data_IF_969338696167
#
_entry.id   IF_969338696167
#
_cell.length_a   1.000
_cell.length_b   1.000
_cell.length_c   1.000
_cell.angle_alpha   90.00
_cell.angle_beta   90.00
_cell.angle_gamma   90.00
#
_symmetry.space_group_name_H-M   'P 1'
#
loop_
_entity.id
_entity.type
_entity.pdbx_description
1 polymer ?
#
# COMPACT_ATOMS: atom_id res chain seq x y z
N UNK A 1 -4.09 -1.97 -10.00
CA UNK A 1 -3.35 0.09 -9.44
C UNK A 1 -3.94 -0.12 -8.04
N UNK A 2 -3.40 0.90 -7.40
CA UNK A 2 -3.80 0.94 -5.50
C UNK A 2 -3.87 2.62 -5.93
N UNK A 3 -4.87 3.25 -5.33
CA UNK A 3 -4.90 4.93 -5.32
C UNK A 3 -5.96 5.11 -4.25
N UNK A 4 -5.75 6.67 -3.81
CA UNK A 4 -6.42 7.53 -2.79
C UNK A 4 -6.66 8.84 -3.66
N UNK A 5 -6.80 9.16 -4.95
CA UNK A 5 -7.09 10.31 -5.72
C UNK A 5 -8.50 10.30 -5.84
N UNK A 6 -8.85 11.64 -6.55
CA UNK A 6 -10.42 11.56 -6.79
C UNK A 6 -10.99 10.45 -7.69
N UNK A 7 -12.31 10.47 -7.93
CA UNK A 7 -12.58 9.94 -8.89
C UNK A 7 -12.92 10.46 -10.60
N UNK A 8 -12.63 11.11 -9.85
CA UNK A 8 -12.83 12.55 -11.24
C UNK A 8 -11.87 13.56 -11.15
N UNK A 9 -12.11 14.81 -12.14
CA UNK A 9 -11.34 16.23 -11.44
C UNK A 9 -12.03 16.75 -10.55
N UNK A 10 -11.65 16.82 -9.38
CA UNK A 10 -12.29 17.99 -8.67
C UNK A 10 -13.12 17.46 -7.35
N UNK A 11 -13.06 16.25 -7.77
CA UNK A 11 -13.82 15.32 -6.61
C UNK A 11 -12.98 15.23 -5.32
N UNK A 12 -13.85 14.62 -4.26
CA UNK A 12 -13.12 14.68 -2.36
C UNK A 12 -11.95 12.86 -3.23
N UNK A 13 -11.08 13.09 -2.48
CA UNK A 13 -9.77 11.90 -2.45
C UNK A 13 -9.39 11.80 -0.39
N UNK A 14 -8.88 10.49 -0.23
CA UNK A 14 -8.71 10.17 0.90
C UNK A 14 -9.29 8.60 0.80
N UNK A 15 -10.29 8.03 -0.34
CA UNK A 15 -11.03 6.31 0.16
C UNK A 15 -10.02 5.85 -0.38
N UNK A 16 -9.07 4.32 -0.13
CA UNK A 16 -8.50 3.34 -0.61
C UNK A 16 -9.27 3.13 -1.70
N UNK A 17 -8.90 3.13 -3.04
CA UNK A 17 -9.70 2.15 -4.34
C UNK A 17 -8.64 1.20 -4.79
N UNK A 18 -8.69 0.37 -5.33
CA UNK A 18 -8.12 -1.33 -6.25
C UNK A 18 -8.87 -1.42 -7.73
N UNK A 19 -8.46 -1.32 -8.58
CA UNK A 19 -8.62 -1.33 -9.74
C UNK A 19 -7.41 -2.38 -11.14
N UNK A 20 -8.13 -2.99 -11.76
CA UNK A 20 -7.14 -3.30 -12.70
C UNK A 20 -6.70 -2.44 -14.21
N UNK A 21 -6.01 -2.59 -14.84
CA UNK A 21 -5.61 -1.58 -15.92
C UNK A 21 -5.07 -2.40 -17.05
N UNK A 22 -5.11 -1.82 -18.39
CA UNK A 22 -4.62 -2.67 -18.95
C UNK A 22 -3.48 -1.35 -20.03
N UNK A 23 -2.20 -2.28 -20.68
CA UNK A 23 -0.98 -1.86 -20.65
C UNK A 23 -1.72 -1.50 -22.00
N UNK A 24 -1.61 -0.38 -22.21
CA UNK A 24 -1.46 -0.06 -23.98
C UNK A 24 -0.43 0.58 -24.80
N UNK A 25 0.68 1.09 -24.41
CA UNK A 25 2.02 1.26 -24.49
C UNK A 25 2.60 1.36 -23.68
N UNK A 26 4.35 1.00 -23.87
CA UNK A 26 5.90 0.60 -23.31
C UNK A 26 6.51 1.15 -23.66
N UNK A 27 7.30 2.66 -22.95
CA UNK A 27 8.22 2.84 -24.15
C UNK A 27 9.60 3.11 -23.37
N UNK A 28 10.57 3.49 -23.22
CA UNK A 28 11.55 3.19 -22.46
C UNK A 28 11.56 3.55 -21.36
N UNK A 29 10.99 4.43 -20.33
CA UNK A 29 11.17 4.91 -19.03
C UNK A 29 9.72 4.76 -18.49
N UNK A 30 8.98 4.54 -19.37
CA UNK A 30 6.95 4.56 -18.81
C UNK A 30 6.56 3.52 -19.36
N UNK A 31 5.37 3.18 -19.08
CA UNK A 31 4.59 2.88 -19.55
C UNK A 31 2.86 3.62 -19.54
N UNK A 32 1.68 3.00 -20.17
CA UNK A 32 0.38 3.64 -20.49
C UNK A 32 -0.21 3.08 -20.40
N UNK A 33 -1.35 3.27 -19.85
CA UNK A 33 -2.83 2.20 -19.69
C UNK A 33 -4.18 2.84 -20.03
N UNK A 34 -4.87 1.84 -20.98
CA UNK A 34 -6.56 2.46 -21.45
C UNK A 34 -7.32 2.70 -20.09
N UNK A 35 -8.28 3.98 -20.70
CA UNK A 35 -9.28 4.18 -19.83
C UNK A 35 -10.17 3.12 -18.90
N UNK A 36 -10.20 2.18 -19.92
CA UNK A 36 -10.80 1.23 -19.16
C UNK A 36 -10.09 -0.24 -18.47
N UNK A 37 -10.08 -0.85 -17.59
CA UNK A 37 -10.96 -0.68 -16.72
C UNK A 37 -11.34 0.40 -15.53
N UNK A 38 -9.82 1.04 -15.22
CA UNK A 38 -9.69 1.61 -14.14
C UNK A 38 -8.60 2.41 -14.48
N UNK A 39 -8.16 4.26 -14.21
CA UNK A 39 -7.41 5.16 -14.51
C UNK A 39 -6.72 5.52 -13.22
N UNK A 40 -5.75 6.08 -13.21
CA UNK A 40 -5.29 7.17 -11.94
C UNK A 40 -5.99 8.51 -12.50
N UNK A 41 -6.09 9.47 -11.30
CA UNK A 41 -6.53 10.69 -11.35
C UNK A 41 -5.90 11.80 -10.07
N UNK A 42 -6.71 12.53 -10.03
CA UNK A 42 -5.67 13.71 -8.99
C UNK A 42 -5.92 12.97 -7.40
N UNK A 43 -4.32 12.99 -7.22
CA UNK A 43 -4.00 12.57 -5.77
C UNK A 43 -3.49 11.03 -5.73
N UNK A 44 -3.50 10.34 -7.02
CA UNK A 44 -3.09 9.01 -6.79
C UNK A 44 -1.32 9.28 -7.38
N UNK A 45 -1.35 10.08 -7.88
CA UNK A 45 0.39 10.65 -8.13
C UNK A 45 1.29 10.20 -7.30
N UNK A 46 2.59 9.31 -7.66
CA UNK A 46 3.30 8.33 -6.58
C UNK A 46 2.71 7.14 -6.46
N UNK A 47 1.52 6.78 -6.70
CA UNK A 47 0.74 5.24 -6.49
C UNK A 47 1.44 4.37 -6.97
N UNK A 48 1.33 3.11 -6.57
CA UNK A 48 2.07 1.86 -7.06
C UNK A 48 0.73 1.11 -8.45
N UNK A 49 1.23 0.87 -9.51
CA UNK A 49 0.84 -0.41 -10.03
C UNK A 49 1.41 -1.37 -9.86
N UNK A 50 0.60 -2.48 -9.55
CA UNK A 50 1.02 -3.87 -9.66
C UNK A 50 1.06 -4.83 -10.45
N UNK A 51 1.50 -5.79 -9.99
CA UNK A 51 1.50 -6.73 -11.08
C UNK A 51 1.58 -8.49 -10.66
N UNK A 52 0.50 -9.38 -10.97
CA UNK A 52 1.45 -10.58 -10.26
C UNK A 52 2.09 -11.33 -11.36
N UNK A 53 3.10 -11.61 -10.54
CA UNK A 53 4.17 -12.62 -11.24
C UNK A 53 4.47 -14.18 -9.91
N UNK A 54 3.60 -14.84 -10.47
CA UNK A 54 2.86 -16.41 -9.66
C UNK A 54 1.77 -16.22 -8.88
N UNK A 55 2.65 -16.51 -7.78
CA UNK A 55 1.84 -16.19 -6.56
C UNK A 55 2.33 -14.61 -5.55
N UNK A 56 3.47 -14.24 -6.36
CA UNK A 56 3.98 -12.82 -5.37
C UNK A 56 3.01 -11.41 -6.30
N UNK A 57 2.64 -10.37 -5.77
CA UNK A 57 2.31 -9.10 -6.06
C UNK A 57 3.69 -8.28 -6.23
N UNK A 58 4.06 -7.64 -7.21
CA UNK A 58 5.18 -6.62 -7.36
C UNK A 58 4.90 -5.38 -8.27
N UNK A 59 5.14 -4.15 -7.48
CA UNK A 59 5.41 -3.06 -8.44
C UNK A 59 5.60 -3.01 -9.49
N UNK A 60 5.29 -2.70 -10.55
CA UNK A 60 5.18 -2.57 -11.64
C UNK A 60 5.63 -1.15 -12.13
N UNK A 61 5.07 0.16 -11.63
CA UNK A 61 5.23 1.21 -12.11
C UNK A 61 5.04 1.78 -10.85
N UNK A 62 5.08 3.39 -10.88
CA UNK A 62 5.05 4.52 -10.39
C UNK A 62 4.11 5.42 -10.76
N UNK A 63 2.76 5.98 -10.67
CA UNK A 63 2.40 6.71 -11.15
C UNK A 63 2.73 8.68 -11.32
N UNK A 64 2.93 8.65 -12.68
CA UNK A 64 3.75 9.68 -12.99
C UNK A 64 2.97 10.63 -13.25
N UNK A 65 2.10 10.86 -14.37
CA UNK A 65 0.70 11.70 -15.21
C UNK A 65 0.04 10.81 -15.73
N UNK A 66 -1.02 11.83 -16.57
CA UNK A 66 -2.34 11.25 -16.91
C UNK A 66 -3.28 12.46 -17.87
N UNK A 67 -4.09 12.47 -18.65
CA UNK A 67 -4.57 13.68 -18.94
C UNK A 67 -5.34 14.77 -17.78
N UNK A 68 -5.36 15.93 -17.97
CA UNK A 68 -6.21 16.05 -16.58
C UNK A 68 -7.11 16.31 -16.21
N UNK A 69 -8.09 15.43 -17.49
CA UNK A 69 -9.75 15.09 -16.98
C UNK A 69 -9.83 13.78 -16.52
N UNK A 70 -8.76 12.72 -16.46
CA UNK A 70 -8.69 11.64 -15.48
C UNK A 70 -9.50 10.69 -16.51
N UNK A 71 -9.48 10.55 -17.97
CA UNK A 71 -10.32 10.17 -18.74
C UNK A 71 -9.89 9.05 -19.93
N UNK A 72 -8.67 9.70 -20.10
CA UNK A 72 -7.98 9.14 -21.29
C UNK A 72 -6.94 8.04 -21.20
N UNK A 73 -5.86 8.26 -20.12
CA UNK A 73 -4.79 7.56 -19.97
C UNK A 73 -4.22 7.65 -18.67
N UNK A 74 -3.31 6.59 -18.03
CA UNK A 74 -2.74 7.16 -16.75
C UNK A 74 -1.40 6.58 -17.57
N UNK A 75 -0.40 7.41 -17.12
CA UNK A 75 0.90 6.76 -17.47
C UNK A 75 1.95 6.01 -16.06
N UNK A 76 3.08 5.38 -15.96
CA UNK A 76 3.62 5.26 -14.80
C UNK A 76 4.89 5.26 -15.02
N UNK A 77 6.16 5.65 -14.37
CA UNK A 77 7.08 5.45 -14.68
C UNK A 77 7.78 3.91 -14.27
N UNK A 78 8.48 2.79 -15.42
CA UNK A 78 8.93 1.65 -15.14
C UNK A 78 10.02 1.67 -14.24
N UNK A 79 9.57 1.13 -12.99
CA UNK A 79 10.26 0.17 -11.93
C UNK A 79 11.24 -0.73 -12.03
N UNK A 80 11.02 -1.38 -13.29
CA UNK A 80 12.35 -2.70 -13.92
C UNK A 80 13.56 -1.72 -14.84
N UNK A 81 13.12 -0.71 -14.86
CA UNK A 81 14.25 0.38 -15.91
C UNK A 81 14.45 1.25 -14.69
N UNK A 82 14.59 1.73 -13.42
CA UNK A 82 14.85 2.18 -12.38
C UNK A 82 15.59 1.40 -11.02
N UNK A 83 15.63 -0.17 -11.29
CA UNK A 83 16.06 -1.30 -10.56
C UNK A 83 17.76 -0.60 -10.11
N UNK A 84 18.46 -0.94 -11.29
CA UNK A 84 20.15 -1.14 -11.19
C UNK A 84 20.25 0.17 -10.76
N UNK A 85 19.78 1.25 -11.03
CA UNK A 85 20.76 2.67 -11.20
C UNK A 85 20.32 3.61 -9.55
N UNK A 86 19.19 3.29 -9.22
CA UNK A 86 18.23 4.02 -8.23
C UNK A 86 17.98 3.33 -7.16
N UNK A 87 17.29 2.11 -7.56
CA UNK A 87 16.46 1.11 -6.50
C UNK A 87 17.45 0.20 -5.76
N UNK A 88 18.43 -0.63 -6.36
CA UNK A 88 19.43 -1.29 -5.61
C UNK A 88 19.75 -0.96 -4.76
N UNK A 89 20.64 0.48 -5.22
CA UNK A 89 21.58 0.67 -3.90
C UNK A 89 21.00 0.77 -3.07
N UNK A 90 19.80 1.97 -2.91
CA UNK A 90 18.89 2.19 -1.58
C UNK A 90 18.20 0.99 -0.81
N UNK A 91 17.59 -0.32 -1.67
CA UNK A 91 17.74 -1.16 -0.81
C UNK A 91 18.78 -2.23 -0.38
N UNK A 92 20.29 -2.30 -1.26
CA UNK A 92 21.06 -3.09 -0.72
C UNK A 92 21.91 -2.05 0.81
N UNK A 93 21.63 -0.50 0.78
CA UNK A 93 22.04 -0.05 2.15
C UNK A 93 20.69 -0.10 3.46
N UNK A 94 19.64 -0.54 2.97
CA UNK A 94 18.71 -0.99 3.86
C UNK A 94 17.89 0.23 4.61
N UNK A 95 16.78 -0.13 5.59
CA UNK A 95 16.06 0.93 6.23
C UNK A 95 17.48 1.15 6.89
N UNK A 96 17.73 2.41 7.31
CA UNK A 96 18.65 3.17 8.27
C UNK A 96 17.45 3.86 9.68
N UNK A 97 18.04 2.83 10.60
CA UNK A 97 17.51 2.50 11.67
C UNK A 97 17.40 3.90 12.57
N UNK A 98 17.00 5.13 13.06
CA UNK A 98 16.67 6.05 13.38
C UNK A 98 17.48 5.89 15.07
N UNK A 99 18.90 6.51 14.99
CA UNK A 99 19.82 6.06 16.06
C UNK A 99 19.40 7.01 17.76
N UNK A 100 18.44 8.22 17.29
CA UNK A 100 17.81 9.03 18.24
C UNK A 100 16.75 9.65 17.33
N UNK A 101 15.18 9.25 17.35
CA UNK A 101 13.85 9.41 16.57
C UNK A 101 13.58 10.33 17.30
N UNK A 102 13.10 11.20 17.16
CA UNK A 102 12.46 12.37 18.01
C UNK A 102 10.87 11.94 18.63
N UNK A 103 10.85 12.22 19.61
CA UNK A 103 9.74 11.35 20.22
C UNK A 103 7.98 12.09 19.30
N UNK A 104 7.07 11.32 18.86
CA UNK A 104 6.10 11.80 18.64
C UNK A 104 5.34 12.81 18.45
N UNK A 105 5.15 13.01 20.00
CA UNK A 105 4.50 14.40 20.39
C UNK A 105 4.97 15.85 20.69
N UNK A 106 6.49 15.83 19.93
CA UNK A 106 7.12 16.57 20.45
C UNK A 106 7.75 17.19 18.82
N UNK A 107 7.23 16.62 17.99
CA UNK A 107 7.70 16.90 16.44
C UNK A 107 7.04 18.07 15.99
N UNK A 108 6.06 18.73 16.65
CA UNK A 108 5.44 20.26 16.49
C UNK A 108 6.84 21.13 17.09
N UNK A 109 7.55 20.72 18.06
CA UNK A 109 8.40 21.67 18.71
C UNK A 109 9.54 21.62 18.69
N UNK A 110 10.24 20.56 18.13
CA UNK A 110 11.49 20.31 17.81
C UNK A 110 12.08 20.50 16.42
N UNK A 111 13.40 20.54 16.23
CA UNK A 111 13.58 20.44 14.90
C UNK A 111 14.53 19.20 14.95
N UNK A 112 14.72 18.87 13.58
CA UNK A 112 15.45 17.55 12.74
C UNK A 112 16.94 18.32 12.71
N UNK A 113 18.11 17.82 12.73
CA UNK A 113 19.19 17.98 11.89
C UNK A 113 19.28 17.01 10.48
N UNK A 114 18.73 15.73 10.68
CA UNK A 114 18.62 14.71 9.47
C UNK A 114 17.99 13.61 9.54
N UNK A 115 17.81 13.21 8.78
CA UNK A 115 15.91 12.01 8.75
C UNK A 115 16.44 11.12 10.02
N UNK A 116 17.92 10.94 10.19
CA UNK A 116 17.93 10.05 11.79
C UNK A 116 17.56 10.71 12.95
N UNK A 117 16.63 11.79 12.64
CA UNK A 117 16.30 12.26 14.09
C UNK A 117 14.41 12.02 13.94
N UNK A 118 14.31 11.78 12.84
CA UNK A 118 12.97 11.39 12.59
C UNK A 118 12.08 9.69 12.90
N UNK A 119 11.01 10.03 13.21
CA UNK A 119 10.78 8.76 13.34
C UNK A 119 10.34 7.83 12.10
N UNK A 120 10.25 5.99 11.86
CA UNK A 120 10.21 6.03 10.62
C UNK A 120 8.88 6.32 10.02
N UNK A 121 9.33 6.52 8.51
CA UNK A 121 8.30 6.66 7.72
C UNK A 121 8.09 8.55 7.96
N UNK A 122 8.96 9.10 8.43
CA UNK A 122 9.15 10.54 8.61
C UNK A 122 10.58 11.15 8.08
N UNK A 123 10.63 12.39 7.34
CA UNK A 123 11.96 12.62 6.89
C UNK A 123 12.27 14.16 6.93
N UNK A 124 13.54 14.68 7.34
CA UNK A 124 13.63 15.87 8.00
C UNK A 124 13.67 16.45 6.54
N UNK A 125 12.74 17.58 6.87
CA UNK A 125 12.41 18.56 5.56
C UNK A 125 12.85 19.48 5.75
N UNK A 126 13.59 20.67 5.36
CA UNK A 126 13.76 21.90 5.32
C UNK A 126 12.19 22.87 5.37
N UNK A 127 11.59 23.20 6.39
CA UNK A 127 10.38 24.52 6.37
C UNK A 127 10.98 25.62 6.68
N UNK A 128 10.37 26.56 5.40
CA UNK A 128 10.77 27.69 4.94
C UNK A 128 11.29 28.64 6.13
N UNK A 129 10.57 28.64 7.41
CA UNK A 129 10.74 29.90 8.33
C UNK A 129 10.14 29.22 9.54
N UNK A 130 10.64 27.75 10.11
CA UNK A 130 10.93 27.33 11.45
C UNK A 130 11.79 26.36 11.52
N UNK A 131 13.06 26.09 10.42
CA UNK A 131 14.15 25.81 10.43
C UNK A 131 13.51 24.21 9.86
N UNK A 132 14.91 23.21 10.05
CA UNK A 132 14.06 21.78 9.30
C UNK A 132 13.22 21.17 10.68
N UNK A 133 12.20 20.18 9.69
CA UNK A 133 11.15 19.94 10.50
C UNK A 133 10.87 18.28 9.79
N UNK A 134 10.86 16.89 10.86
CA UNK A 134 9.67 15.48 10.48
C UNK A 134 9.01 16.00 9.82
N UNK A 135 8.66 15.65 8.60
CA UNK A 135 7.77 15.87 7.97
C UNK A 135 7.32 14.18 7.31
N UNK A 136 6.13 13.87 7.13
CA UNK A 136 5.43 12.69 6.71
C UNK A 136 4.92 13.05 4.77
N UNK A 137 4.58 11.79 4.17
CA UNK A 137 4.24 11.47 2.97
C UNK A 137 3.56 12.65 2.77
N UNK A 138 3.47 13.69 1.76
CA UNK A 138 3.16 14.72 0.97
C UNK A 138 2.95 16.14 1.86
N UNK A 139 4.55 15.68 2.32
CA UNK A 139 5.38 17.09 3.46
C UNK A 139 4.50 17.83 4.52
N UNK A 140 3.60 16.47 5.18
CA UNK A 140 2.68 17.31 6.31
C UNK A 140 3.34 17.30 7.62
N UNK A 141 3.80 18.50 7.90
CA UNK A 141 3.79 18.40 9.52
C UNK A 141 3.14 18.21 10.40
N UNK A 142 3.26 17.30 11.33
CA UNK A 142 2.45 17.00 12.68
C UNK A 142 2.79 16.03 13.31
N UNK A 143 1.84 16.37 14.74
CA UNK A 143 2.56 15.67 15.80
C UNK A 143 1.50 14.20 15.92
N UNK A 144 1.77 13.28 16.60
CA UNK A 144 0.61 11.78 16.39
C UNK A 144 0.49 11.92 17.93
N UNK A 145 -0.36 11.60 18.58
CA UNK A 145 -1.20 11.36 20.04
C UNK A 145 -1.22 10.12 20.30
N UNK A 146 -2.06 10.05 21.25
CA UNK A 146 -2.83 8.86 21.64
C UNK A 146 -3.63 8.03 20.48
N UNK A 147 -3.24 6.25 20.55
CA UNK A 147 -3.46 5.43 19.72
C UNK A 147 -5.44 5.22 19.67
N UNK A 148 -5.27 4.89 17.92
CA UNK A 148 -6.34 5.33 17.51
C UNK A 148 -7.22 3.66 16.45
N UNK A 149 -8.43 3.71 16.68
CA UNK A 149 -8.51 2.69 15.21
C UNK A 149 -9.96 3.47 14.41
N UNK A 150 -10.05 4.27 14.87
CA UNK A 150 -10.57 5.47 13.37
C UNK A 150 -10.65 6.90 13.45
N UNK A 151 -10.73 7.63 12.59
CA UNK A 151 -10.61 9.14 12.66
C UNK A 151 -11.44 9.58 13.42
N UNK A 152 -12.43 9.26 14.06
CA UNK A 152 -13.49 9.49 15.04
C UNK A 152 -13.22 9.07 17.07
N UNK A 153 -12.34 8.50 16.79
CA UNK A 153 -11.84 8.41 18.25
C UNK A 153 -10.18 9.85 18.28
N UNK A 154 -10.32 10.15 17.42
CA UNK A 154 -9.35 11.75 17.22
C UNK A 154 -10.14 13.01 17.78
N UNK A 155 -9.84 13.68 19.18
CA UNK A 155 -10.07 14.94 19.37
C UNK A 155 -9.88 15.43 18.06
N UNK A 156 -8.77 15.93 17.78
CA UNK A 156 -8.95 16.73 16.20
C UNK A 156 -7.96 15.69 15.58
N UNK A 157 -7.86 16.27 14.23
CA UNK A 157 -6.77 15.43 13.36
C UNK A 157 -7.65 13.97 12.37
N UNK A 158 -6.73 13.12 12.25
CA UNK A 158 -7.13 12.08 11.58
C UNK A 158 -5.89 10.83 12.11
N UNK A 159 -7.00 9.82 12.26
CA UNK A 159 -6.38 8.38 12.21
C UNK A 159 -5.17 8.39 11.87
N UNK A 160 -3.88 8.07 11.68
CA UNK A 160 -2.90 7.70 10.84
C UNK A 160 -1.73 6.55 11.49
N UNK A 161 -1.45 6.12 10.09
CA UNK A 161 -0.17 4.71 10.59
C UNK A 161 0.93 5.63 11.14
N UNK A 162 1.75 5.23 12.20
CA UNK A 162 3.46 5.88 12.40
C UNK A 162 3.85 4.26 12.79
N UNK A 163 5.54 4.79 12.65
CA UNK A 163 6.63 3.22 12.27
C UNK A 163 6.93 3.47 13.91
N UNK A 164 6.62 3.26 14.79
CA UNK A 164 7.57 3.22 16.00
C UNK A 164 8.74 1.80 16.16
N UNK A 165 10.10 2.09 16.05
CA UNK A 165 10.53 0.72 15.65
C UNK A 165 10.22 0.00 14.38
N UNK A 166 9.96 -1.73 14.76
CA UNK A 166 9.44 -2.45 14.17
C UNK A 166 8.10 -2.11 13.94
N UNK A 167 7.60 -1.47 14.44
CA UNK A 167 6.03 -2.14 15.19
C UNK A 167 5.34 -0.87 14.18
N UNK A 168 4.51 -1.03 13.45
CA UNK A 168 3.27 0.15 12.78
C UNK A 168 1.93 0.10 13.95
N UNK A 169 1.98 1.06 14.22
CA UNK A 169 1.00 1.98 15.16
C UNK A 169 0.05 2.51 14.51
N UNK A 170 -1.32 2.52 15.09
CA UNK A 170 -2.80 3.92 14.77
C UNK A 170 -2.41 4.94 15.41
N UNK A 171 -2.46 6.17 15.26
CA UNK A 171 -2.37 7.11 16.16
C UNK A 171 -3.00 8.42 15.69
N UNK A 172 -3.98 9.29 16.45
CA UNK A 172 -4.44 10.77 16.35
C UNK A 172 -2.99 11.17 15.78
N UNK A 173 -3.07 11.82 14.12
CA UNK A 173 -2.66 12.95 13.84
C UNK A 173 -3.32 14.21 13.48
N UNK A 174 -2.25 14.96 14.23
CA UNK A 174 -3.20 16.51 14.31
C UNK A 174 -1.50 16.86 13.48
N UNK A 175 -1.62 18.15 12.53
CA UNK A 175 -1.48 19.04 11.76
C UNK A 175 -1.00 20.42 12.67
N UNK A 176 0.60 20.14 12.53
CA UNK A 176 1.18 21.39 13.25
C UNK A 176 0.80 22.50 12.87
N UNK A 177 0.58 23.97 14.01
CA UNK A 177 -0.03 25.41 13.40
C UNK A 177 1.01 25.94 12.26
N UNK A 178 0.54 26.05 11.74
CA UNK A 178 1.72 26.76 10.29
C UNK A 178 1.79 28.03 11.02
N UNK A 179 3.22 28.72 11.54
CA UNK A 179 3.78 30.65 11.36
C UNK A 179 3.59 31.30 10.50
N UNK A 180 3.22 30.41 9.04
CA UNK A 180 2.92 31.44 7.90
C UNK A 180 1.96 30.58 7.14
N UNK A 181 0.37 31.42 6.94
CA UNK A 181 -0.52 30.94 6.23
C UNK A 181 -0.60 30.32 4.76
N UNK A 182 0.21 29.45 4.40
CA UNK A 182 -0.12 28.36 3.03
C UNK A 182 -0.33 28.18 3.13
N UNK A 183 -1.84 27.52 1.77
CA UNK A 183 -2.74 26.91 1.52
C UNK A 183 -2.98 25.36 2.39
N UNK A 184 -3.72 25.12 2.97
CA UNK A 184 -4.33 23.56 3.73
C UNK A 184 -4.29 22.81 2.66
N UNK A 185 -3.08 22.29 2.33
CA UNK A 185 -3.59 20.44 1.56
C UNK A 185 -4.65 20.01 2.85
N UNK A 186 -5.66 20.50 2.67
CA UNK A 186 -6.63 19.54 3.17
C UNK A 186 -7.05 17.93 2.96
N UNK A 187 -5.21 16.96 2.72
CA UNK A 187 -5.59 15.64 1.90
C UNK A 187 -6.23 14.88 3.59
N UNK A 188 -7.25 14.26 3.05
CA UNK A 188 -8.08 13.32 3.76
C UNK A 188 -6.89 12.15 3.86
N UNK A 189 -7.15 11.71 4.73
CA UNK A 189 -6.00 11.21 5.89
C UNK A 189 -6.25 9.38 4.67
N UNK A 190 -4.96 8.72 4.50
CA UNK A 190 -4.99 7.54 4.63
C UNK A 190 -5.12 7.08 5.87
N UNK A 191 -6.68 7.07 6.48
CA UNK A 191 -6.87 6.05 7.53
C UNK A 191 -6.65 4.76 7.60
N UNK A 192 -6.43 4.69 9.33
CA UNK A 192 -6.02 2.88 9.64
C UNK A 192 -7.53 2.24 9.97
N UNK A 193 -8.35 2.71 9.08
CA UNK A 193 -9.55 2.11 8.78
C UNK A 193 -9.30 0.24 8.35
N UNK A 194 -8.98 -0.54 9.17
CA UNK A 194 -8.56 -1.76 9.65
C UNK A 194 -9.43 -2.58 8.40
N UNK A 195 -8.62 -2.84 7.00
CA UNK A 195 -9.34 -4.33 6.48
C UNK A 195 -9.51 -4.87 7.28
N UNK A 196 -10.80 -5.34 8.28
CA UNK A 196 -10.89 -6.34 9.14
C UNK A 196 -10.53 -7.18 8.76
N UNK A 197 -9.57 -8.04 9.29
CA UNK A 197 -9.31 -9.59 8.81
C UNK A 197 -9.67 -10.16 9.26
N UNK A 198 -10.56 -11.01 7.88
CA UNK A 198 -11.62 -11.61 8.33
C UNK A 198 -11.88 -12.64 9.48
N UNK A 199 -12.62 -12.19 10.19
CA UNK A 199 -13.50 -13.44 11.48
C UNK A 199 -13.01 -14.64 10.60
N UNK A 200 -12.25 -15.67 10.49
CA UNK A 200 -12.15 -16.35 9.94
C UNK A 200 -11.95 -17.80 10.85
N UNK A 201 -13.22 -18.12 11.71
CA UNK A 201 -12.74 -19.16 13.47
C UNK A 201 -13.81 -19.00 14.07
N UNK A 202 -14.91 -19.59 13.38
CA UNK A 202 -16.28 -20.10 13.33
C UNK A 202 -15.66 -21.64 13.25
N UNK A 203 -15.86 -21.83 14.75
CA UNK A 203 -16.36 -23.65 15.07
C UNK A 203 -17.07 -24.34 14.44
N UNK A 204 -15.95 -24.99 13.83
CA UNK A 204 -17.12 -26.67 13.53
C UNK A 204 -16.59 -27.60 13.51
N UNK A 205 -16.41 -28.14 14.80
CA UNK A 205 -16.47 -29.38 14.95
C UNK A 205 -17.54 -30.04 14.67
N UNK A 206 -17.54 -31.09 13.56
CA UNK A 206 -18.27 -32.43 13.65
C UNK A 206 -18.09 -33.03 11.99
N UNK A 207 -17.80 -34.28 12.49
CA UNK A 207 -17.93 -35.65 11.80
C UNK A 207 -17.54 -35.65 10.11
N UNK A 208 -15.94 -36.04 10.04
CA UNK A 208 -15.74 -36.91 8.83
C UNK A 208 -15.37 -38.56 10.06
N UNK A 209 -16.08 -39.14 10.19
CA UNK A 209 -15.66 -40.64 10.76
C UNK A 209 -17.09 -41.69 9.80
N UNK A 210 -16.82 -42.62 9.36
CA UNK A 210 -17.09 -43.89 8.92
C UNK A 210 -17.34 -43.37 7.35
N UNK A 211 -16.28 -43.85 6.23
CA UNK A 211 -17.14 -44.19 5.12
C UNK A 211 -15.59 -45.30 4.79
N UNK A 212 -14.78 -45.81 5.34
CA UNK A 212 -13.42 -46.81 4.21
C UNK A 212 -13.88 -48.04 5.00
N UNK A 213 -15.01 -48.30 5.40
CA UNK A 213 -15.25 -50.34 5.48
C UNK A 213 -16.53 -50.74 5.02
N UNK A 214 -16.16 -50.94 3.28
CA UNK A 214 -17.24 -51.78 2.95
C UNK A 214 -16.89 -51.73 1.46
N UNK A 215 -15.91 -52.28 0.83
CA UNK A 215 -15.77 -52.92 -0.64
C UNK A 215 -14.56 -53.14 -0.96
N UNK A 216 -13.56 -54.01 -0.11
CA UNK A 216 -12.53 -54.96 -0.68
C UNK A 216 -12.74 -56.49 -0.11
N UNK A 217 -13.38 -56.97 -0.08
CA UNK A 217 -14.29 -58.42 0.36
C UNK A 217 -14.81 -58.87 -1.10
N UNK A 218 -14.36 -59.01 -1.96
CA UNK A 218 -14.64 -60.37 -2.44
C UNK A 218 -14.19 -59.69 -4.12
N UNK A 219 -13.23 -61.02 -4.58
CA UNK A 219 -13.48 -61.10 -6.03
C UNK A 219 -11.82 -61.79 -6.29
N UNK A 220 -11.41 -62.89 -5.49
CA UNK A 220 -10.81 -64.07 -6.44
C UNK A 220 -11.63 -64.58 -7.00
N UNK A 221 -10.33 -65.26 -8.15
CA UNK A 221 -10.70 -66.06 -9.23
C UNK A 221 -11.53 -65.60 -10.85
N UNK A 222 -10.71 -65.54 -11.51
CA UNK A 222 -10.86 -66.12 -12.70
C UNK A 222 -10.00 -65.65 -14.01
N UNK A 223 -8.35 -66.20 -13.55
CA UNK A 223 -8.01 -66.44 -14.93
C UNK A 223 -8.16 -67.83 -15.81
N UNK A 224 -9.02 -67.48 -17.03
CA UNK A 224 -8.73 -68.40 -18.12
C UNK A 224 -9.53 -67.97 -19.32
N UNK A 225 -8.44 -68.25 -20.51
CA UNK A 225 -9.17 -68.79 -21.74
C UNK A 225 -10.19 -67.41 -22.66
N UNK A 226 -9.14 -67.12 -23.19
CA UNK A 226 -9.10 -67.26 -25.08
C UNK A 226 -9.19 -66.17 -25.39
N UNK A 227 -8.36 -65.78 -26.34
CA UNK A 227 -8.08 -65.47 -27.80
C UNK A 227 -8.20 -65.97 -29.22
N UNK A 228 -9.27 -65.95 -29.92
CA UNK A 228 -9.82 -66.96 -31.24
C UNK A 228 -8.49 -66.14 -32.29
N UNK A 229 -8.08 -67.28 -33.55
CA UNK A 229 -7.34 -66.27 -34.27
C UNK A 229 -8.15 -66.03 -35.69
N UNK A 230 -7.05 -65.51 -36.17
CA UNK A 230 -7.21 -65.10 -38.04
C UNK A 230 -6.38 -63.69 -37.97
N UNK A 231 -5.42 -63.86 -39.27
CA UNK A 231 -5.68 -64.90 -41.02
C UNK A 231 -3.99 -64.32 -41.28
#
# INVERSE_FOLDING_TARGET
MVGFGAQEAGASSGDRRQGTARVRAIDAATFEVDAAPSLTCQGDSGGPALRRLGEREVIAGVTSDGDAACARFSAFARVDVDVERFLAPILAAGPKEPTRALPLDALCTTACASDHDCPSALWCAAASSQGARCVGPGGVHARYGVECDDDGDCIAGTCAPVVEGERETCRCREICPRSDAGPSLSGGGGGCAHSAAARSGATSLLLIGALAALRARSFTSRRRLRRAPRR
#
